data_IF_876227555562
#
_entry.id   IF_876227555562
#
_cell.length_a   1.000
_cell.length_b   1.000
_cell.length_c   1.000
_cell.angle_alpha   90.00
_cell.angle_beta   90.00
_cell.angle_gamma   90.00
#
_symmetry.space_group_name_H-M   'P 1'
#
loop_
_entity.id
_entity.type
_entity.pdbx_description
1 polymer ?
#
# COMPACT_ATOMS: atom_id res chain seq x y z
N UNK A 1 -3.24 51.36 15.56
CA UNK A 1 -2.14 50.47 15.53
C UNK A 1 -0.93 50.63 14.75
N UNK A 2 0.17 50.66 14.39
CA UNK A 2 0.93 50.35 12.77
C UNK A 2 1.74 48.93 13.72
N UNK A 3 1.33 48.28 12.27
CA UNK A 3 2.28 46.87 12.61
C UNK A 3 3.57 47.10 12.24
N UNK A 4 4.08 45.92 12.92
CA UNK A 4 5.68 46.33 12.69
C UNK A 4 6.22 45.38 11.08
N UNK A 5 7.24 45.65 11.06
CA UNK A 5 7.49 45.32 9.83
C UNK A 5 8.32 43.69 9.83
N UNK A 6 8.79 43.53 11.08
CA UNK A 6 9.46 42.75 11.47
C UNK A 6 9.01 42.50 12.85
N UNK A 7 8.75 41.23 13.32
CA UNK A 7 8.50 40.71 15.17
C UNK A 7 9.14 39.61 15.13
N UNK A 8 10.19 39.62 16.48
CA UNK A 8 10.79 38.44 16.55
C UNK A 8 9.79 37.75 18.21
N UNK A 9 9.17 36.33 17.50
CA UNK A 9 8.29 35.96 18.78
C UNK A 9 9.41 35.10 19.91
N UNK A 10 8.69 35.71 20.92
CA UNK A 10 9.77 34.85 22.01
C UNK A 10 8.50 34.55 23.35
N UNK A 11 8.82 34.24 24.45
CA UNK A 11 7.92 33.87 25.19
C UNK A 11 7.53 34.91 26.04
N UNK A 12 8.49 36.25 26.39
CA UNK A 12 8.40 37.17 26.98
C UNK A 12 7.42 37.95 26.38
N UNK A 13 5.98 37.78 25.98
CA UNK A 13 4.94 39.32 25.25
C UNK A 13 5.08 40.01 25.59
N UNK A 14 4.99 41.71 24.93
CA UNK A 14 5.30 42.69 25.37
C UNK A 14 3.73 42.77 26.04
N UNK A 15 3.91 43.79 27.06
CA UNK A 15 2.63 44.46 27.35
C UNK A 15 1.56 44.71 26.79
N UNK A 16 2.16 45.48 25.62
CA UNK A 16 1.14 46.38 24.84
C UNK A 16 1.02 45.50 24.06
N UNK A 17 -0.93 45.44 23.16
CA UNK A 17 -1.22 44.82 21.74
C UNK A 17 -0.54 45.47 20.99
N UNK A 18 0.29 44.31 20.41
CA UNK A 18 1.03 44.66 18.85
C UNK A 18 -0.31 43.36 18.07
N UNK A 19 -0.53 44.48 16.79
CA UNK A 19 -1.33 43.88 15.87
C UNK A 19 -0.34 43.36 14.34
N UNK A 20 -0.13 42.11 14.19
CA UNK A 20 0.65 41.54 13.42
C UNK A 20 -0.21 41.45 12.14
N UNK A 21 0.12 41.68 10.96
CA UNK A 21 -0.61 41.67 10.03
C UNK A 21 0.07 40.69 8.94
N UNK A 22 -0.39 40.24 7.29
CA UNK A 22 0.67 39.55 6.27
C UNK A 22 1.79 40.64 6.03
N UNK A 23 1.55 41.57 5.99
CA UNK A 23 2.85 42.48 6.05
C UNK A 23 3.88 42.37 7.11
N UNK A 24 3.82 42.42 8.24
CA UNK A 24 4.55 41.45 9.28
C UNK A 24 5.41 40.40 9.16
N UNK A 25 6.80 40.38 8.82
CA UNK A 25 7.66 39.04 9.16
C UNK A 25 8.09 38.40 10.26
N UNK A 26 7.51 37.60 10.97
CA UNK A 26 7.23 37.04 12.15
C UNK A 26 8.55 35.77 11.97
N UNK A 27 9.45 35.85 13.06
CA UNK A 27 10.91 35.20 13.08
C UNK A 27 10.79 33.99 14.09
N UNK A 28 10.37 32.68 13.77
CA UNK A 28 10.52 32.09 14.95
C UNK A 28 11.68 31.13 14.90
N UNK A 29 12.37 31.06 16.16
CA UNK A 29 13.58 31.13 16.61
C UNK A 29 13.83 30.59 18.23
N UNK A 30 14.64 29.02 18.32
CA UNK A 30 14.61 28.91 19.94
C UNK A 30 13.34 29.01 20.43
N UNK A 31 12.09 28.93 19.76
CA UNK A 31 10.88 28.30 20.76
C UNK A 31 10.04 27.32 20.19
N UNK A 32 9.18 26.36 21.32
CA UNK A 32 8.39 25.77 20.73
C UNK A 32 6.86 26.49 20.44
N UNK A 33 5.89 26.31 19.83
CA UNK A 33 4.75 26.97 19.87
C UNK A 33 3.65 25.81 19.54
N UNK A 34 2.23 25.79 20.05
CA UNK A 34 1.34 25.45 19.24
C UNK A 34 1.28 25.36 18.04
N UNK A 35 0.65 23.67 17.22
CA UNK A 35 0.34 23.35 15.79
C UNK A 35 -0.73 24.35 16.09
N UNK A 36 -1.62 25.24 16.64
CA UNK A 36 -2.84 26.14 16.06
C UNK A 36 -1.73 27.28 15.90
N UNK A 37 -1.04 27.57 16.53
CA UNK A 37 -0.80 29.55 16.64
C UNK A 37 0.32 29.32 15.53
N UNK A 38 0.53 28.49 15.40
CA UNK A 38 1.71 28.01 13.95
C UNK A 38 0.70 28.61 12.60
N UNK A 39 0.01 27.52 12.79
CA UNK A 39 -1.27 27.65 11.04
C UNK A 39 -2.05 29.32 11.64
N UNK A 40 -1.84 29.92 12.51
CA UNK A 40 -2.67 30.89 12.23
C UNK A 40 -1.51 31.76 11.61
N UNK A 41 -0.36 32.09 12.43
CA UNK A 41 0.80 33.00 12.18
C UNK A 41 0.93 32.29 10.74
N UNK A 42 0.88 31.13 9.91
CA UNK A 42 1.03 30.87 8.42
C UNK A 42 0.21 31.49 7.49
N UNK A 43 -1.08 31.66 8.13
CA UNK A 43 -2.09 32.30 7.20
C UNK A 43 -2.34 33.80 7.32
N UNK A 44 -1.94 34.17 8.36
CA UNK A 44 -2.30 35.83 8.68
C UNK A 44 -0.85 36.64 8.62
N UNK A 45 0.37 35.90 8.50
CA UNK A 45 1.58 36.67 8.91
C UNK A 45 2.65 36.08 7.64
N UNK A 46 3.81 36.61 7.69
CA UNK A 46 5.09 36.04 6.67
C UNK A 46 5.92 35.48 7.76
N UNK A 47 6.28 34.33 7.74
CA UNK A 47 6.94 33.67 9.34
C UNK A 47 8.36 33.45 8.06
N UNK A 48 9.24 33.02 9.09
CA UNK A 48 10.81 32.86 8.75
C UNK A 48 11.23 31.81 9.77
N UNK A 49 11.39 30.75 9.70
CA UNK A 49 11.92 29.89 10.91
C UNK A 49 13.31 30.03 11.23
N UNK A 50 13.89 29.82 11.87
CA UNK A 50 15.62 29.63 12.78
C UNK A 50 15.58 28.56 12.97
N UNK A 51 16.98 28.47 13.87
CA UNK A 51 17.66 27.38 14.59
C UNK A 51 16.18 27.04 15.68
N UNK A 52 16.41 25.94 16.04
CA UNK A 52 15.71 25.51 17.40
C UNK A 52 14.19 25.92 17.47
N UNK A 53 13.78 25.54 16.14
CA UNK A 53 11.78 26.20 16.47
C UNK A 53 11.17 24.28 16.49
N UNK A 54 10.37 24.48 17.41
CA UNK A 54 9.63 23.10 17.49
C UNK A 54 7.74 24.01 17.59
N UNK A 55 7.37 22.40 16.75
CA UNK A 55 5.64 22.67 16.99
C UNK A 55 5.17 21.56 18.32
N UNK A 56 4.30 21.86 19.02
CA UNK A 56 3.90 20.61 19.66
C UNK A 56 1.93 20.52 19.94
N UNK A 57 1.17 19.95 20.61
CA UNK A 57 -0.14 19.85 20.51
C UNK A 57 -0.76 20.74 21.08
N UNK A 58 -1.50 21.60 20.66
CA UNK A 58 -2.87 22.24 21.63
C UNK A 58 -2.76 21.96 22.61
N UNK A 59 -3.04 22.95 23.82
CA UNK A 59 -3.69 22.56 25.18
C UNK A 59 -4.66 23.85 25.58
N UNK A 60 -5.67 23.93 25.83
CA UNK A 60 -6.18 24.98 26.37
C UNK A 60 -5.81 25.56 28.02
N UNK A 61 -5.38 24.95 28.81
CA UNK A 61 -4.79 24.70 29.86
C UNK A 61 -3.37 25.64 29.71
N UNK A 62 -2.49 25.56 28.72
CA UNK A 62 -1.64 25.81 28.80
C UNK A 62 -0.62 26.85 27.74
N UNK A 63 0.49 27.05 28.22
CA UNK A 63 0.73 28.12 26.68
C UNK A 63 1.25 27.87 25.58
N UNK A 64 0.63 28.79 24.73
CA UNK A 64 1.11 28.25 23.40
C UNK A 64 2.61 28.64 22.89
N UNK A 65 3.41 29.09 23.34
CA UNK A 65 4.35 29.79 23.25
C UNK A 65 5.90 29.01 24.38
N UNK A 66 6.58 28.69 24.28
CA UNK A 66 7.44 27.94 25.32
C UNK A 66 8.74 28.13 24.75
N UNK A 67 9.93 27.76 26.02
CA UNK A 67 11.08 28.04 25.52
C UNK A 67 11.38 26.62 24.38
N UNK A 68 12.67 26.28 24.14
CA UNK A 68 12.61 25.35 23.09
C UNK A 68 13.15 24.36 24.55
N UNK A 69 12.83 23.12 23.77
CA UNK A 69 13.31 22.13 24.72
C UNK A 69 12.78 21.64 26.68
N UNK A 70 11.30 22.72 26.41
CA UNK A 70 11.01 22.25 28.27
C UNK A 70 9.92 21.50 27.96
N UNK A 71 9.52 20.86 27.01
CA UNK A 71 8.53 19.85 27.08
C UNK A 71 8.99 18.49 26.40
N UNK A 72 8.93 17.63 27.00
CA UNK A 72 9.31 16.21 26.62
C UNK A 72 8.23 15.87 25.88
N UNK A 73 8.40 15.17 24.60
CA UNK A 73 7.87 14.57 23.36
C UNK A 73 6.49 14.13 23.35
N UNK A 74 5.59 15.47 23.74
CA UNK A 74 3.62 15.26 23.20
C UNK A 74 3.43 15.43 22.44
N UNK A 75 3.22 13.95 21.96
CA UNK A 75 2.53 14.09 20.50
C UNK A 75 1.81 14.78 19.96
N UNK A 76 2.05 15.32 18.50
CA UNK A 76 0.77 16.14 18.08
C UNK A 76 0.13 15.66 17.36
N UNK A 77 -0.80 15.90 16.38
CA UNK A 77 -1.55 15.74 15.69
C UNK A 77 -1.64 16.65 14.60
N UNK A 78 -1.12 16.59 13.45
CA UNK A 78 -0.90 17.37 12.21
C UNK A 78 -2.24 17.16 11.50
N UNK A 79 -3.42 17.61 11.29
CA UNK A 79 -4.70 17.41 10.66
C UNK A 79 -5.38 18.70 10.03
N UNK A 80 -5.63 18.57 8.68
CA UNK A 80 -6.13 19.74 7.98
C UNK A 80 -6.61 19.20 6.74
N UNK A 81 -8.03 19.69 6.30
CA UNK A 81 -9.16 19.15 5.01
C UNK A 81 -9.73 19.94 4.37
N UNK A 82 -8.67 21.37 4.47
CA UNK A 82 -9.30 22.23 3.97
C UNK A 82 -8.36 23.58 3.32
N UNK A 83 -8.32 23.94 2.42
CA UNK A 83 -7.93 24.75 0.93
C UNK A 83 -7.31 25.69 2.55
N UNK A 84 -5.73 26.62 1.84
CA UNK A 84 -4.89 27.05 2.67
C UNK A 84 -4.35 28.38 1.85
N UNK A 85 -4.45 29.01 2.67
CA UNK A 85 -4.08 30.66 2.09
C UNK A 85 -2.82 30.40 1.15
N UNK A 86 -2.81 30.91 0.30
CA UNK A 86 -1.24 31.51 -0.56
C UNK A 86 -0.44 32.02 0.15
N UNK A 87 -0.81 32.51 0.84
CA UNK A 87 0.69 33.23 1.72
C UNK A 87 1.18 31.94 2.79
N UNK A 88 -0.11 31.22 3.22
CA UNK A 88 0.27 29.90 3.67
C UNK A 88 1.15 29.24 2.89
N UNK A 89 1.31 29.14 1.42
CA UNK A 89 2.16 28.34 0.69
C UNK A 89 3.17 29.05 0.23
N UNK A 90 3.70 29.88 -0.11
CA UNK A 90 4.62 31.18 -0.11
C UNK A 90 5.26 31.05 0.91
N UNK A 91 5.12 30.86 2.87
CA UNK A 91 5.72 31.07 3.41
C UNK A 91 6.18 29.57 4.00
N UNK A 92 5.60 27.96 3.52
CA UNK A 92 5.94 26.72 3.61
C UNK A 92 7.15 26.67 2.38
N UNK A 93 6.99 27.26 0.93
CA UNK A 93 7.81 27.05 0.20
C UNK A 93 9.16 27.92 0.67
N UNK A 94 9.06 28.86 1.49
CA UNK A 94 10.81 29.69 1.63
C UNK A 94 11.30 29.11 3.48
N UNK A 95 10.77 28.11 3.32
CA UNK A 95 11.18 27.39 4.63
C UNK A 95 12.33 26.12 3.86
N UNK A 96 13.63 25.78 5.17
CA UNK A 96 14.61 25.19 4.65
C UNK A 96 13.69 23.33 5.34
N UNK A 97 14.20 22.89 4.48
CA UNK A 97 13.71 20.66 5.00
C UNK A 97 14.66 21.07 6.55
N UNK A 98 13.73 20.07 7.16
CA UNK A 98 14.18 19.95 8.50
C UNK A 98 14.25 20.78 9.13
N UNK A 99 13.59 21.83 9.23
CA UNK A 99 13.18 23.24 10.12
C UNK A 99 12.84 23.44 11.13
N UNK A 100 11.43 22.33 11.15
CA UNK A 100 10.79 22.34 11.66
C UNK A 100 10.63 21.14 13.00
N UNK A 101 11.32 21.23 14.04
CA UNK A 101 11.04 20.24 15.41
C UNK A 101 9.66 19.67 15.25
N UNK A 102 9.32 18.30 15.63
CA UNK A 102 7.66 17.64 15.92
C UNK A 102 8.18 16.14 16.44
N UNK A 103 6.91 15.63 16.96
CA UNK A 103 6.77 14.64 17.83
C UNK A 103 5.42 14.73 16.95
N UNK A 104 5.34 13.29 16.18
CA UNK A 104 4.21 13.27 15.44
C UNK A 104 3.55 11.82 16.30
N UNK A 105 2.12 11.80 16.32
CA UNK A 105 1.45 10.98 16.56
C UNK A 105 0.52 10.59 15.10
N UNK A 106 0.08 11.42 15.42
CA UNK A 106 -1.08 11.54 14.09
C UNK A 106 -0.85 12.69 12.76
N UNK A 107 -0.57 11.75 11.65
CA UNK A 107 -0.69 12.95 10.02
C UNK A 107 -1.62 13.09 8.94
N UNK A 108 -2.42 13.45 8.92
CA UNK A 108 -3.61 13.28 8.47
C UNK A 108 -4.11 14.81 7.39
N UNK A 109 -3.36 14.55 6.21
CA UNK A 109 -3.87 16.13 5.37
C UNK A 109 -4.26 15.56 3.69
N UNK A 110 -5.44 16.18 3.85
CA UNK A 110 -6.45 15.91 2.10
C UNK A 110 -6.18 16.95 1.64
N UNK A 111 -5.71 16.86 0.16
CA UNK A 111 -5.97 17.29 -1.09
C UNK A 111 -6.36 18.83 -0.65
N UNK A 112 -4.35 19.53 -0.17
CA UNK A 112 -4.23 20.50 0.04
C UNK A 112 -2.79 20.84 0.08
N UNK A 113 -2.18 21.77 -0.52
CA UNK A 113 -0.67 22.31 -0.92
C UNK A 113 -0.19 22.28 0.46
N UNK A 114 -0.52 22.29 1.67
CA UNK A 114 -0.17 22.16 3.19
C UNK A 114 1.05 20.66 2.65
N UNK A 115 0.30 19.81 2.82
CA UNK A 115 1.57 18.60 2.33
C UNK A 115 2.54 19.06 2.20
N UNK A 116 2.98 19.92 1.49
CA UNK A 116 4.36 20.19 0.90
C UNK A 116 5.17 20.65 2.03
N UNK A 117 4.53 20.81 3.69
CA UNK A 117 5.24 20.93 4.77
C UNK A 117 6.21 20.06 5.04
N UNK A 118 5.65 18.62 4.75
CA UNK A 118 6.14 17.44 5.35
C UNK A 118 7.79 17.35 5.25
N UNK A 119 8.45 17.84 4.19
CA UNK A 119 9.95 18.03 3.91
C UNK A 119 10.56 18.65 4.79
N UNK A 120 9.94 19.83 5.32
CA UNK A 120 9.97 20.93 6.21
C UNK A 120 10.16 20.52 7.64
N UNK A 121 9.39 19.21 8.25
CA UNK A 121 9.45 18.53 9.08
C UNK A 121 10.44 17.55 9.53
N UNK A 122 11.04 18.23 10.85
CA UNK A 122 12.45 16.76 11.27
C UNK A 122 11.57 16.22 12.05
N UNK A 123 11.25 14.62 11.69
CA UNK A 123 10.89 13.53 12.19
C UNK A 123 11.71 12.94 12.49
N UNK A 124 12.18 12.40 13.55
CA UNK A 124 12.40 11.44 14.43
C UNK A 124 12.81 10.16 13.71
N UNK A 125 13.16 9.25 13.72
CA UNK A 125 13.11 7.62 13.44
C UNK A 125 12.55 6.95 13.86
N UNK A 126 12.63 7.01 15.28
CA UNK A 126 11.70 6.37 16.75
C UNK A 126 10.93 7.00 16.90
N UNK A 127 9.79 7.71 16.23
CA UNK A 127 8.34 8.89 16.56
C UNK A 127 7.69 7.32 16.25
N UNK A 128 7.07 7.04 16.96
CA UNK A 128 6.08 5.72 16.76
C UNK A 128 4.77 6.72 15.99
N UNK A 129 4.06 6.82 15.11
CA UNK A 129 3.17 7.45 14.39
C UNK A 129 2.34 5.70 13.97
N UNK A 130 0.91 6.89 15.08
CA UNK A 130 -0.50 5.65 14.62
C UNK A 130 -0.79 5.77 13.21
N UNK A 131 -1.21 7.05 12.92
CA UNK A 131 -2.08 7.10 11.26
C UNK A 131 -0.97 8.46 10.67
N UNK A 132 -0.33 7.90 9.51
CA UNK A 132 -0.64 8.59 8.51
C UNK A 132 -0.96 8.95 7.06
N UNK A 133 -1.94 9.97 7.29
CA UNK A 133 -2.83 9.52 6.07
C UNK A 133 -2.65 11.20 4.79
N UNK A 134 -2.28 10.87 3.74
CA UNK A 134 -2.32 11.96 2.40
C UNK A 134 -3.31 11.25 1.59
N UNK A 135 -3.99 12.30 0.98
CA UNK A 135 -4.73 12.44 -0.08
C UNK A 135 -4.26 13.69 -0.72
N UNK A 136 -4.21 13.63 -2.58
CA UNK A 136 -3.62 14.61 -3.25
C UNK A 136 -4.80 14.11 -4.45
N UNK A 137 -5.74 15.09 -4.53
CA UNK A 137 -6.38 14.65 -6.07
C UNK A 137 -5.49 15.53 -7.05
N UNK A 138 -5.15 16.48 -6.64
CA UNK A 138 -4.23 17.58 -7.59
C UNK A 138 -2.91 17.48 -7.41
N UNK A 139 -2.17 17.32 -8.69
CA UNK A 139 -0.43 17.20 -8.40
C UNK A 139 0.44 17.91 -7.87
N UNK A 140 -0.40 19.44 -8.03
CA UNK A 140 0.32 20.66 -7.33
C UNK A 140 0.28 20.50 -5.51
N UNK A 141 -0.41 19.77 -5.78
CA UNK A 141 -0.52 19.75 -3.31
C UNK A 141 0.50 18.87 -3.21
N UNK A 142 1.29 18.07 -3.91
CA UNK A 142 2.63 17.07 -3.62
C UNK A 142 3.87 17.63 -4.20
N UNK A 143 3.59 18.41 -5.39
CA UNK A 143 5.17 18.68 -6.17
C UNK A 143 6.50 19.22 -5.66
N UNK A 144 6.25 19.42 -4.57
CA UNK A 144 7.59 20.37 -3.87
C UNK A 144 7.72 18.86 -3.12
N UNK A 145 6.85 17.73 -2.76
CA UNK A 145 7.60 16.83 -1.81
C UNK A 145 7.84 15.79 -3.34
N UNK A 146 7.43 15.72 -4.14
CA UNK A 146 7.94 14.56 -5.10
C UNK A 146 9.05 15.30 -6.17
N UNK A 147 9.52 16.73 -5.93
CA UNK A 147 10.90 17.43 -6.28
C UNK A 147 11.86 16.89 -5.42
N UNK A 148 11.62 16.57 -3.74
CA UNK A 148 12.75 16.10 -3.15
C UNK A 148 14.07 15.04 -3.79
N UNK A 149 15.21 15.29 -3.43
CA UNK A 149 16.40 14.86 -4.36
C UNK A 149 16.49 14.06 -3.15
N UNK A 150 16.48 13.95 -1.60
CA UNK A 150 16.67 13.06 -0.33
C UNK A 150 15.26 12.42 0.02
N UNK A 151 15.55 11.31 0.29
CA UNK A 151 14.08 11.16 1.29
C UNK A 151 13.97 11.41 2.72
N UNK A 152 13.05 12.08 3.04
CA UNK A 152 12.62 12.56 4.10
C UNK A 152 12.53 10.86 5.25
N UNK A 153 12.54 10.95 7.09
CA UNK A 153 11.93 10.72 7.61
C UNK A 153 10.45 11.05 7.76
N UNK A 154 10.11 9.62 8.14
CA UNK A 154 8.86 9.49 8.63
C UNK A 154 8.57 8.70 10.14
N UNK A 155 9.53 8.33 10.48
CA UNK A 155 9.63 7.63 11.73
C UNK A 155 9.03 6.19 11.95
N UNK A 156 8.55 5.50 12.57
CA UNK A 156 7.53 4.13 12.55
C UNK A 156 6.31 4.60 12.34
N UNK A 157 5.94 3.86 11.27
CA UNK A 157 3.95 4.04 10.89
C UNK A 157 3.23 2.84 11.17
N UNK A 158 2.31 3.19 12.29
CA UNK A 158 1.23 1.83 12.13
C UNK A 158 -0.10 1.52 10.75
N UNK A 159 -0.18 2.28 10.93
CA UNK A 159 -1.63 2.71 9.71
C UNK A 159 -0.67 3.49 8.04
N UNK A 160 -0.39 3.01 7.21
CA UNK A 160 -0.28 4.29 6.18
C UNK A 160 -1.09 4.58 4.83
N UNK A 161 -1.82 5.52 4.73
CA UNK A 161 -2.84 5.35 3.67
C UNK A 161 -2.37 6.47 2.82
N UNK A 162 -2.18 6.02 1.69
CA UNK A 162 -1.84 7.49 0.23
C UNK A 162 -2.33 7.24 -0.54
N UNK A 163 -3.31 8.43 -0.96
CA UNK A 163 -4.61 8.35 -2.01
C UNK A 163 -3.73 9.24 -3.40
N UNK A 164 -4.88 9.42 -4.38
CA UNK A 164 -4.25 9.73 -5.55
C UNK A 164 -2.70 10.16 -6.02
N UNK A 165 -2.09 11.57 -5.74
CA UNK A 165 -0.87 11.87 -6.20
C UNK A 165 -0.17 11.57 -5.08
N UNK A 166 -0.64 11.72 -3.67
CA UNK A 166 0.16 11.30 -2.83
C UNK A 166 0.50 9.79 -2.47
N UNK A 167 0.05 8.81 -3.33
CA UNK A 167 0.80 7.65 -3.87
C UNK A 167 2.03 7.37 -4.31
N UNK A 168 2.40 8.63 -5.05
CA UNK A 168 3.96 8.66 -5.52
C UNK A 168 4.73 8.99 -4.48
N UNK A 169 4.00 9.71 -3.10
CA UNK A 169 4.86 10.17 -2.37
C UNK A 169 6.03 9.00 -1.35
N UNK A 170 5.34 8.27 -1.59
CA UNK A 170 5.97 7.27 -0.72
C UNK A 170 8.07 6.84 -1.35
N UNK A 171 7.69 7.47 -2.54
CA UNK A 171 9.02 7.13 -2.92
C UNK A 171 10.59 8.23 -2.35
N UNK A 172 9.51 9.58 -1.74
CA UNK A 172 10.56 10.21 -1.02
C UNK A 172 10.38 10.30 0.72
N UNK A 173 10.35 8.92 0.92
CA UNK A 173 10.34 8.50 2.51
C UNK A 173 11.38 7.77 2.31
N UNK A 174 12.17 7.56 3.65
CA UNK A 174 12.89 7.07 4.24
C UNK A 174 12.57 5.49 5.15
N UNK A 175 12.16 5.23 4.18
CA UNK A 175 11.32 3.71 5.23
C UNK A 175 12.06 2.54 5.59
N UNK A 176 13.40 2.48 5.29
CA UNK A 176 14.20 1.13 5.62
C UNK A 176 14.11 0.63 6.80
N UNK A 177 13.98 1.63 8.01
CA UNK A 177 13.99 0.95 9.50
C UNK A 177 12.36 1.07 9.71
N UNK A 178 11.55 1.35 8.54
CA UNK A 178 10.17 1.73 8.83
C UNK A 178 9.12 0.27 9.18
N UNK A 179 8.52 0.04 10.42
CA UNK A 179 7.66 -1.14 10.48
C UNK A 179 6.24 -0.12 10.51
N UNK A 180 6.21 -1.50 9.44
CA UNK A 180 4.19 -1.13 8.78
C UNK A 180 3.09 -1.77 9.19
N UNK A 181 2.11 -1.58 10.13
CA UNK A 181 1.16 -2.38 9.99
C UNK A 181 0.29 -2.74 9.01
N UNK A 182 -0.31 -1.89 7.97
CA UNK A 182 -1.25 -1.55 7.09
C UNK A 182 -0.68 -0.47 5.97
N UNK A 183 0.02 -0.77 4.73
CA UNK A 183 0.49 0.04 3.91
C UNK A 183 -0.88 -0.33 2.91
N UNK A 184 -1.40 0.98 2.41
CA UNK A 184 -2.72 1.39 1.61
C UNK A 184 -2.35 2.10 0.71
N UNK A 185 -2.14 1.81 -0.85
CA UNK A 185 -1.98 2.65 -1.74
C UNK A 185 -3.42 3.04 -2.37
N UNK A 186 -4.03 3.48 -2.78
CA UNK A 186 -5.16 3.83 -3.74
C UNK A 186 -4.61 5.04 -4.89
N UNK A 187 -5.07 4.60 -6.11
CA UNK A 187 -4.60 5.75 -7.17
C UNK A 187 -5.40 5.34 -8.54
N UNK A 188 -6.62 5.74 -8.67
CA UNK A 188 -7.41 5.67 -9.62
C UNK A 188 -7.25 6.06 -11.12
N UNK A 189 -6.09 6.86 -11.44
CA UNK A 189 -5.81 7.35 -12.30
C UNK A 189 -4.41 7.15 -13.00
N UNK A 190 -3.58 6.73 -13.91
CA UNK A 190 -2.39 6.96 -14.20
C UNK A 190 -1.85 7.81 -13.65
N UNK A 191 -1.68 9.08 -13.92
CA UNK A 191 -0.49 9.92 -13.04
C UNK A 191 -0.50 9.86 -11.73
N UNK A 192 -1.62 9.64 -11.21
CA UNK A 192 -1.14 9.19 -9.78
C UNK A 192 0.58 8.97 -9.01
N UNK A 193 0.37 7.80 -10.41
CA UNK A 193 1.49 6.80 -9.65
C UNK A 193 2.63 6.99 -10.72
N UNK A 194 2.70 7.83 -11.33
CA UNK A 194 3.20 8.40 -12.87
C UNK A 194 5.34 8.57 -12.50
N UNK A 195 4.96 9.47 -11.19
CA UNK A 195 6.50 9.39 -10.71
C UNK A 195 7.19 8.05 -10.23
N UNK A 196 6.30 6.98 -9.28
CA UNK A 196 6.82 5.93 -9.05
C UNK A 196 7.16 5.12 -10.22
N UNK A 197 6.68 4.83 -11.30
CA UNK A 197 6.38 3.95 -12.80
C UNK A 197 7.66 4.69 -13.38
N UNK A 198 7.97 5.74 -13.05
CA UNK A 198 9.17 6.08 -13.88
C UNK A 198 10.68 6.02 -13.45
N UNK A 199 10.71 5.36 -12.17
CA UNK A 199 11.43 4.88 -11.09
C UNK A 199 12.32 3.68 -12.43
N UNK A 200 13.73 4.08 -12.29
CA UNK A 200 14.79 2.86 -13.23
C UNK A 200 14.58 1.49 -11.98
N UNK A 201 15.13 2.03 -10.40
CA UNK A 201 15.31 1.09 -9.40
C UNK A 201 14.09 0.97 -8.83
N UNK A 202 14.24 -0.19 -8.16
CA UNK A 202 13.48 -0.73 -7.19
C UNK A 202 13.38 0.59 -5.91
N UNK A 203 12.35 0.91 -5.04
CA UNK A 203 12.25 1.68 -3.72
C UNK A 203 12.44 1.00 -2.50
N UNK A 204 12.43 1.05 -1.35
CA UNK A 204 12.41 0.80 -0.02
C UNK A 204 10.71 0.82 0.46
N UNK A 205 10.58 -0.12 0.96
CA UNK A 205 8.88 0.10 1.57
C UNK A 205 9.29 -0.27 2.78
N UNK A 206 9.92 -0.22 3.85
CA UNK A 206 10.50 -1.39 4.72
C UNK A 206 9.53 -2.74 5.26
N UNK A 207 9.39 -2.54 6.51
CA UNK A 207 8.78 -4.41 6.98
C UNK A 207 7.16 -3.98 6.84
N UNK A 208 6.42 -4.22 6.09
CA UNK A 208 4.94 -4.49 5.74
C UNK A 208 4.28 -5.61 6.52
N UNK A 209 3.50 -5.56 7.60
CA UNK A 209 2.72 -6.72 7.56
C UNK A 209 1.62 -6.61 6.72
N UNK A 210 0.51 -6.01 6.32
CA UNK A 210 -0.23 -5.57 5.50
C UNK A 210 -0.09 -4.78 4.16
N UNK A 211 -0.67 -5.21 3.26
CA UNK A 211 -0.03 -4.21 2.14
C UNK A 211 -1.46 -4.36 0.62
N UNK A 212 -2.43 -3.28 0.78
CA UNK A 212 -3.51 -2.92 0.11
C UNK A 212 -2.82 -2.61 -0.87
N UNK A 213 -3.43 -2.64 -2.27
CA UNK A 213 -2.92 -2.06 -3.15
C UNK A 213 -4.17 -1.98 -4.30
N UNK A 214 -4.89 -0.71 -4.94
CA UNK A 214 -6.18 -0.94 -5.51
C UNK A 214 -5.74 0.05 -6.75
N UNK A 215 -6.56 0.12 -7.64
CA UNK A 215 -6.18 0.36 -9.30
C UNK A 215 -5.13 0.48 -9.81
N UNK A 216 -4.74 1.77 -10.22
CA UNK A 216 -2.96 1.34 -10.70
C UNK A 216 -2.01 1.84 -9.92
N UNK A 217 -2.56 1.77 -8.30
CA UNK A 217 -1.62 1.46 -7.31
C UNK A 217 -1.02 0.21 -7.05
N UNK A 218 -2.31 -0.88 -7.82
CA UNK A 218 -1.42 -2.43 -7.84
C UNK A 218 0.07 -2.72 -8.43
N UNK A 219 -0.03 -1.63 -9.40
CA UNK A 219 1.64 -1.68 -10.49
C UNK A 219 2.61 -0.91 -9.63
N UNK A 220 2.61 -0.20 -8.50
CA UNK A 220 3.47 0.54 -8.07
C UNK A 220 4.60 -1.08 -7.75
N UNK A 221 3.65 -2.05 -7.08
CA UNK A 221 4.43 -3.22 -5.95
C UNK A 221 5.65 -3.67 -7.53
N UNK A 222 5.79 -3.43 -8.54
CA UNK A 222 6.61 -3.56 -9.67
C UNK A 222 7.94 -3.17 -9.45
N UNK A 223 8.11 -1.82 -8.13
CA UNK A 223 8.90 -0.79 -8.40
C UNK A 223 9.56 -1.00 -6.60
N UNK A 224 8.34 -1.72 -6.40
CA UNK A 224 8.68 -1.91 -4.60
C UNK A 224 10.03 -2.96 -4.31
N UNK A 225 11.31 -2.77 -3.60
CA UNK A 225 12.22 -3.75 -3.42
C UNK A 225 11.67 -4.55 -2.13
N UNK A 226 10.87 -5.54 -1.89
CA UNK A 226 10.48 -6.75 -1.21
C UNK A 226 10.93 -8.07 -1.03
N UNK A 227 12.62 -8.21 -1.63
CA UNK A 227 12.96 -9.60 -2.06
C UNK A 227 13.16 -10.43 0.02
N UNK A 228 13.40 -8.97 0.92
CA UNK A 228 13.58 -9.54 2.14
C UNK A 228 12.30 -9.15 3.35
N UNK A 229 11.56 -8.71 2.99
CA UNK A 229 9.98 -8.80 3.06
C UNK A 229 9.16 -9.66 3.77
N UNK A 230 8.27 -9.95 5.00
CA UNK A 230 7.54 -11.02 5.57
C UNK A 230 6.33 -10.27 5.20
N UNK A 231 5.50 -10.43 4.28
CA UNK A 231 3.87 -9.84 4.31
C UNK A 231 3.03 -10.99 4.72
N UNK A 232 2.18 -10.72 5.87
CA UNK A 232 1.12 -11.24 6.33
C UNK A 232 0.29 -11.73 5.51
N UNK A 233 -0.14 -10.50 4.46
CA UNK A 233 -1.49 -10.25 3.57
C UNK A 233 -1.09 -9.12 2.59
N UNK A 234 -1.12 -9.62 1.42
CA UNK A 234 -1.19 -9.25 0.25
C UNK A 234 -2.92 -9.04 -0.49
N UNK A 235 -2.60 -8.07 -0.70
CA UNK A 235 -4.39 -7.47 -1.31
C UNK A 235 -4.08 -6.58 -3.00
N UNK A 236 -4.14 -7.36 -3.87
CA UNK A 236 -4.31 -6.44 -5.23
C UNK A 236 -5.47 -6.17 -5.89
N UNK A 237 -6.13 -5.08 -6.27
CA UNK A 237 -7.24 -5.08 -6.76
C UNK A 237 -7.73 -4.05 -7.98
N UNK A 238 -7.47 -4.26 -9.29
CA UNK A 238 -7.47 -3.69 -10.18
C UNK A 238 -8.47 -4.18 -11.34
N UNK A 239 -9.90 -3.49 -11.09
CA UNK A 239 -11.19 -3.40 -11.77
C UNK A 239 -11.22 -3.01 -13.16
N UNK A 240 -10.18 -2.49 -13.71
CA UNK A 240 -10.06 -2.29 -14.93
C UNK A 240 -8.88 -2.77 -15.65
N UNK A 241 -8.95 -2.74 -17.27
CA UNK A 241 -7.49 -3.46 -18.08
C UNK A 241 -6.45 -2.78 -17.66
N UNK A 242 -6.35 -1.27 -17.76
CA UNK A 242 -5.53 -0.31 -18.09
C UNK A 242 -4.36 -0.15 -16.52
N UNK A 243 -5.34 -0.60 -15.45
CA UNK A 243 -4.63 -0.32 -14.13
C UNK A 243 -3.27 -1.80 -13.94
N UNK A 244 -3.27 -3.17 -14.90
CA UNK A 244 -2.47 -3.87 -15.42
C UNK A 244 -1.78 -3.88 -16.24
N UNK A 245 -1.67 -3.07 -17.48
CA UNK A 245 -1.07 -3.39 -18.90
C UNK A 245 -0.03 -3.24 -18.86
N UNK A 246 0.84 -2.44 -18.17
CA UNK A 246 2.24 -2.08 -17.92
C UNK A 246 2.96 -3.71 -17.14
N UNK A 247 2.31 -3.82 -16.02
CA UNK A 247 2.77 -4.58 -15.58
C UNK A 247 2.76 -6.55 -16.38
N UNK A 248 1.79 -6.27 -17.42
CA UNK A 248 1.58 -7.53 -18.19
C UNK A 248 2.42 -7.69 -19.64
N UNK A 249 2.95 -5.65 -19.26
CA UNK A 249 3.62 -6.26 -21.16
C UNK A 249 5.46 -6.22 -20.50
N UNK A 250 5.66 -6.61 -19.45
CA UNK A 250 6.81 -6.67 -18.69
C UNK A 250 7.58 -8.20 -19.23
N UNK A 251 8.22 -7.98 -19.72
CA UNK A 251 9.31 -9.95 -19.98
C UNK A 251 9.63 -10.09 -18.93
N UNK A 252 10.34 -9.66 -17.32
CA UNK A 252 11.40 -10.06 -16.48
C UNK A 252 9.71 -10.03 -15.48
N UNK A 253 9.96 -11.47 -14.85
CA UNK A 253 9.12 -11.86 -13.07
C UNK A 253 9.45 -10.55 -12.22
N UNK A 254 8.33 -10.24 -11.17
CA UNK A 254 9.00 -9.40 -10.17
C UNK A 254 9.51 -10.14 -9.25
N UNK A 255 9.84 -9.74 -7.84
CA UNK A 255 9.61 -10.65 -6.49
C UNK A 255 8.83 -9.81 -5.51
N UNK A 256 7.94 -10.42 -5.04
CA UNK A 256 6.64 -10.93 -4.08
C UNK A 256 7.31 -10.59 -2.74
N UNK A 257 8.27 -10.83 -2.31
CA UNK A 257 8.83 -11.68 -0.86
C UNK A 257 8.45 -12.59 -0.46
N UNK A 258 8.67 -13.01 0.71
CA UNK A 258 7.69 -13.98 1.62
C UNK A 258 6.56 -13.78 1.95
N UNK A 259 5.32 -13.51 0.76
CA UNK A 259 4.03 -13.29 1.83
C UNK A 259 3.23 -15.19 2.03
N UNK A 260 2.36 -14.59 3.01
CA UNK A 260 1.31 -15.89 3.84
C UNK A 260 0.19 -15.42 2.92
N UNK A 261 -0.76 -14.65 2.83
CA UNK A 261 -2.25 -14.69 2.59
C UNK A 261 -1.77 -14.15 0.98
N UNK A 262 -1.98 -14.29 0.07
CA UNK A 262 -2.56 -13.34 -1.25
C UNK A 262 -3.71 -13.45 -2.13
N UNK A 263 -4.11 -12.24 -1.92
CA UNK A 263 -5.48 -12.12 -2.65
C UNK A 263 -5.31 -11.06 -4.11
N UNK A 264 -5.74 -11.55 -5.11
CA UNK A 264 -5.65 -11.22 -6.31
C UNK A 264 -6.83 -10.97 -6.95
N UNK A 265 -7.40 -9.52 -7.44
CA UNK A 265 -8.67 -9.55 -7.56
C UNK A 265 -9.44 -8.67 -8.87
N UNK A 266 -9.83 -9.55 -9.94
CA UNK A 266 -10.05 -9.04 -11.04
C UNK A 266 -9.14 -8.92 -11.91
N UNK A 267 -8.98 -7.61 -12.56
CA UNK A 267 -7.32 -7.47 -13.60
C UNK A 267 -6.41 -7.94 -12.98
N UNK A 268 -5.85 -8.12 -11.66
CA UNK A 268 -4.92 -8.24 -10.60
C UNK A 268 -4.58 -10.07 -10.29
N UNK A 269 -5.51 -10.59 -10.52
CA UNK A 269 -5.37 -12.16 -11.53
C UNK A 269 -4.38 -12.10 -12.59
N UNK A 270 -4.15 -11.35 -13.11
CA UNK A 270 -3.05 -11.23 -14.45
C UNK A 270 -1.72 -11.23 -13.79
N UNK A 271 -1.38 -10.40 -12.41
CA UNK A 271 -0.10 -10.81 -12.19
C UNK A 271 0.96 -11.76 -11.84
N UNK A 272 -0.59 -12.48 -11.62
CA UNK A 272 0.17 -14.15 -10.94
C UNK A 272 1.07 -14.33 -11.85
N UNK A 273 1.22 -14.30 -13.48
CA UNK A 273 1.94 -14.61 -14.53
C UNK A 273 3.16 -13.61 -14.87
N UNK A 274 3.28 -13.01 -13.60
CA UNK A 274 4.78 -12.05 -14.02
C UNK A 274 5.30 -11.95 -12.43
N UNK A 275 4.96 -13.21 -11.46
CA UNK A 275 5.61 -12.73 -10.11
C UNK A 275 6.33 -13.93 -10.13
N UNK A 276 7.50 -14.07 -9.47
CA UNK A 276 8.42 -14.83 -9.19
C UNK A 276 8.13 -15.55 -8.29
N UNK A 277 7.25 -16.84 -8.52
CA UNK A 277 6.66 -17.75 -7.26
C UNK A 277 7.06 -18.95 -7.05
N UNK A 278 7.86 -19.56 -7.39
CA UNK A 278 8.68 -21.12 -7.71
C UNK A 278 9.47 -21.36 -6.55
N UNK A 279 10.14 -20.59 -5.58
CA UNK A 279 10.96 -20.73 -4.85
C UNK A 279 9.73 -20.50 -3.01
N UNK A 280 8.63 -19.90 -3.64
CA UNK A 280 7.68 -19.11 -2.84
C UNK A 280 6.52 -20.57 -2.03
N UNK A 281 6.56 -20.03 -0.71
CA UNK A 281 5.52 -20.84 0.07
C UNK A 281 4.34 -19.88 0.69
N UNK A 282 3.06 -20.28 0.32
CA UNK A 282 2.16 -18.98 0.43
C UNK A 282 1.07 -20.00 1.45
N UNK A 283 0.66 -19.90 2.11
CA UNK A 283 -0.56 -20.22 3.51
C UNK A 283 -1.67 -20.00 2.61
N UNK A 284 -2.37 -18.72 2.11
CA UNK A 284 -3.61 -19.06 1.40
C UNK A 284 -3.51 -17.42 0.37
N UNK A 285 -3.93 -18.79 -1.33
CA UNK A 285 -3.67 -17.69 -2.39
C UNK A 285 -4.98 -17.72 -2.83
N UNK A 286 -5.90 -16.69 -3.00
CA UNK A 286 -7.23 -16.50 -3.09
C UNK A 286 -7.06 -15.65 -5.09
N UNK A 287 -7.36 -16.05 -5.68
CA UNK A 287 -7.89 -15.54 -6.57
C UNK A 287 -9.40 -15.33 -7.41
N UNK A 288 -9.79 -14.25 -7.79
CA UNK A 288 -11.35 -13.85 -7.72
C UNK A 288 -11.43 -12.94 -9.07
N UNK A 289 -12.22 -13.65 -9.81
CA UNK A 289 -12.42 -12.10 -11.09
C UNK A 289 -14.02 -12.82 -11.78
N UNK A 290 -14.90 -10.92 -11.21
CA UNK A 290 -15.96 -10.97 -11.86
C UNK A 290 -16.55 -11.56 -12.74
N UNK A 291 -15.54 -11.34 -14.08
CA UNK A 291 -15.70 -11.35 -15.18
C UNK A 291 -14.80 -12.48 -16.12
N UNK A 292 -15.20 -12.33 -17.21
CA UNK A 292 -14.43 -13.49 -17.96
C UNK A 292 -12.73 -12.85 -18.95
N UNK A 293 -13.12 -11.17 -19.20
CA UNK A 293 -12.13 -10.40 -19.56
C UNK A 293 -10.92 -9.83 -18.31
N UNK A 294 -11.38 -10.34 -17.48
CA UNK A 294 -10.16 -9.93 -16.27
C UNK A 294 -9.31 -11.11 -16.29
N UNK A 295 -9.21 -12.47 -16.41
CA UNK A 295 -8.33 -13.36 -16.89
C UNK A 295 -7.93 -13.71 -18.15
N UNK A 296 -8.07 -12.85 -19.48
CA UNK A 296 -8.16 -12.83 -20.61
C UNK A 296 -6.87 -13.33 -20.72
N UNK A 297 -5.86 -12.22 -19.91
CA UNK A 297 -4.42 -12.20 -20.47
C UNK A 297 -3.73 -13.46 -20.00
N UNK A 298 -4.15 -13.93 -19.19
CA UNK A 298 -3.50 -15.28 -18.50
C UNK A 298 -4.00 -16.49 -19.10
N UNK A 299 -4.99 -16.49 -19.93
CA UNK A 299 -5.42 -17.42 -20.32
C UNK A 299 -4.83 -17.67 -21.86
N UNK A 300 -4.54 -16.15 -22.52
CA UNK A 300 -3.48 -16.35 -23.68
C UNK A 300 -2.47 -16.62 -23.26
N UNK A 301 -1.65 -16.94 -22.61
CA UNK A 301 -0.47 -17.06 -22.01
C UNK A 301 -0.23 -18.36 -23.31
N UNK A 302 1.17 -18.93 -23.78
CA UNK A 302 1.67 -19.88 -24.34
C UNK A 302 1.98 -20.77 -23.48
N UNK A 303 2.72 -20.18 -22.13
CA UNK A 303 3.09 -21.52 -21.41
C UNK A 303 2.70 -21.09 -20.22
N UNK A 304 2.30 -22.58 -19.23
CA UNK A 304 2.04 -22.29 -17.81
C UNK A 304 2.82 -21.36 -16.90
N UNK A 305 2.23 -20.91 -15.86
CA UNK A 305 3.06 -20.89 -14.83
C UNK A 305 3.05 -21.58 -13.43
N UNK A 306 4.19 -20.61 -12.74
CA UNK A 306 4.20 -21.98 -11.26
C UNK A 306 3.81 -20.77 -10.36
N UNK A 307 3.03 -21.62 -9.68
CA UNK A 307 2.51 -20.52 -8.58
C UNK A 307 3.10 -21.12 -6.98
N UNK A 308 4.24 -22.17 -6.89
CA UNK A 308 4.99 -22.21 -5.81
C UNK A 308 4.37 -23.58 -5.03
N UNK A 309 4.46 -23.48 -3.51
CA UNK A 309 4.12 -24.39 -3.02
C UNK A 309 3.32 -23.41 -2.19
N UNK A 310 1.72 -23.98 -2.24
CA UNK A 310 0.26 -23.44 -1.96
C UNK A 310 -0.05 -24.94 -0.58
N UNK A 311 -0.31 -23.68 0.49
CA UNK A 311 -1.18 -24.40 1.73
C UNK A 311 -2.54 -24.54 0.52
N UNK A 312 -3.42 -23.46 1.00
CA UNK A 312 -4.66 -23.34 0.75
C UNK A 312 -4.89 -22.59 -0.65
N UNK A 313 -6.04 -22.89 -1.45
CA UNK A 313 -6.38 -22.60 -2.62
C UNK A 313 -7.31 -22.30 -3.27
N UNK A 314 -7.45 -20.67 -3.28
CA UNK A 314 -8.58 -20.54 -3.48
C UNK A 314 -9.03 -20.03 -4.83
N UNK A 315 -9.85 -20.38 -6.11
CA UNK A 315 -10.59 -19.74 -7.24
C UNK A 315 -11.54 -19.93 -7.58
N UNK A 316 -12.12 -18.50 -7.75
CA UNK A 316 -13.93 -18.32 -7.48
C UNK A 316 -13.76 -17.27 -8.95
N UNK A 317 -15.15 -17.61 -9.51
CA UNK A 317 -15.10 -17.05 -10.83
C UNK A 317 -14.78 -17.25 -11.67
N UNK A 318 -14.57 -16.27 -12.51
CA UNK A 318 -13.90 -16.40 -14.05
C UNK A 318 -12.43 -16.65 -13.63
N UNK A 319 -12.19 -16.36 -12.43
CA UNK A 319 -10.26 -17.11 -11.71
C UNK A 319 -10.52 -18.23 -11.98
N UNK A 320 -11.23 -19.33 -11.86
CA UNK A 320 -11.39 -20.91 -11.78
C UNK A 320 -10.69 -21.37 -12.78
N UNK A 321 -10.81 -20.34 -14.18
CA UNK A 321 -10.44 -20.89 -15.53
C UNK A 321 -8.65 -20.70 -15.64
N UNK A 322 -8.13 -19.98 -14.37
CA UNK A 322 -6.45 -20.08 -14.71
C UNK A 322 -6.25 -21.09 -14.07
N UNK A 323 -6.99 -22.42 -13.37
CA UNK A 323 -6.63 -23.71 -13.41
C UNK A 323 -5.41 -24.01 -14.67
N UNK A 324 -6.07 -23.81 -15.86
CA UNK A 324 -6.01 -24.46 -16.98
C UNK A 324 -4.48 -23.91 -17.74
N UNK A 325 -3.92 -22.90 -16.76
CA UNK A 325 -2.82 -22.36 -17.31
C UNK A 325 -1.22 -22.44 -16.21
N UNK A 326 -1.99 -23.29 -15.32
CA UNK A 326 -0.91 -22.79 -13.90
C UNK A 326 -0.19 -24.60 -13.77
N UNK A 327 0.86 -24.09 -13.16
CA UNK A 327 1.50 -25.71 -12.22
C UNK A 327 1.51 -25.64 -11.55
N UNK A 328 1.54 -26.20 -10.47
CA UNK A 328 1.78 -26.27 -8.99
C UNK A 328 3.49 -27.44 -8.55
N UNK A 329 3.78 -26.94 -7.76
CA UNK A 329 5.36 -27.34 -7.45
C UNK A 329 5.26 -28.95 -7.05
N UNK A 330 6.18 -29.30 -7.94
CA UNK A 330 6.07 -30.88 -7.25
C UNK A 330 5.85 -31.72 -6.28
N UNK A 331 6.98 -30.89 -5.01
CA UNK A 331 6.78 -31.07 -3.78
C UNK A 331 5.53 -30.54 -3.40
N UNK A 332 4.51 -29.90 -3.58
CA UNK A 332 3.33 -29.18 -3.24
C UNK A 332 2.35 -30.42 -2.44
N UNK A 333 2.26 -30.55 -1.29
CA UNK A 333 0.70 -30.67 -1.06
C UNK A 333 0.06 -30.21 -0.31
N UNK A 334 -1.08 -29.62 -1.13
CA UNK A 334 -2.49 -28.92 -0.28
C UNK A 334 -3.41 -29.08 0.67
N UNK A 335 -3.30 -29.02 1.67
CA UNK A 335 -4.46 -28.63 2.45
C UNK A 335 -6.01 -28.47 2.03
N UNK A 336 -5.95 -27.66 1.17
CA UNK A 336 -7.32 -27.03 0.86
C UNK A 336 -7.34 -26.26 -0.42
N UNK A 337 -7.80 -27.26 -1.48
CA UNK A 337 -8.26 -26.33 -2.80
C UNK A 337 -9.80 -26.17 -2.76
N UNK A 338 -10.41 -24.96 -3.08
CA UNK A 338 -11.63 -24.90 -3.57
C UNK A 338 -11.24 -24.04 -4.60
N UNK A 339 -12.73 -24.36 -5.44
CA UNK A 339 -13.01 -24.13 -7.16
C UNK A 339 -14.45 -23.87 -7.24
N UNK A 340 -14.97 -22.28 -7.06
CA UNK A 340 -16.06 -22.05 -7.25
C UNK A 340 -16.53 -20.96 -8.12
N UNK A 341 -17.51 -21.34 -8.53
CA UNK A 341 -18.13 -20.98 -9.86
C UNK A 341 -19.75 -21.48 -10.39
N UNK A 342 -20.23 -20.22 -11.14
CA UNK A 342 -21.07 -21.06 -12.15
C UNK A 342 -20.72 -22.21 -13.34
N UNK A 343 -21.34 -22.81 -14.35
CA UNK A 343 -21.63 -23.11 -15.42
C UNK A 343 -20.45 -22.70 -16.43
N UNK A 344 -20.90 -21.27 -16.65
CA UNK A 344 -20.09 -20.20 -17.94
C UNK A 344 -18.82 -20.10 -17.55
N UNK A 345 -18.67 -19.49 -15.77
CA UNK A 345 -17.39 -19.54 -15.12
C UNK A 345 -16.02 -20.85 -14.92
N UNK A 346 -16.95 -21.96 -15.59
CA UNK A 346 -15.87 -23.44 -15.55
C UNK A 346 -16.00 -23.40 -17.54
N UNK A 347 -16.59 -22.76 -18.27
CA UNK A 347 -16.54 -23.36 -19.70
C UNK A 347 -15.48 -23.67 -20.24
N UNK A 348 -14.09 -23.09 -20.02
CA UNK A 348 -12.63 -23.66 -20.53
C UNK A 348 -12.51 -24.74 -19.76
N UNK A 349 -12.54 -25.20 -18.40
CA UNK A 349 -12.04 -26.35 -17.65
C UNK A 349 -13.19 -27.67 -18.63
N UNK A 350 -14.28 -27.48 -19.00
CA UNK A 350 -15.11 -28.36 -19.24
C UNK A 350 -14.58 -28.64 -20.60
N UNK A 351 -14.08 -28.05 -21.42
CA UNK A 351 -13.72 -28.03 -22.59
C UNK A 351 -12.35 -29.14 -22.56
N UNK A 352 -11.89 -29.17 -21.46
CA UNK A 352 -10.69 -30.15 -21.35
C UNK A 352 -10.76 -31.62 -21.39
N UNK A 353 -9.84 -32.29 -21.67
CA UNK A 353 -10.50 -33.73 -21.50
C UNK A 353 -10.05 -33.88 -19.96
N UNK A 354 -10.63 -35.77 -19.92
CA UNK A 354 -10.88 -35.73 -18.37
C UNK A 354 -9.22 -36.08 -17.66
N UNK A 355 -8.88 -35.47 -16.63
CA UNK A 355 -7.75 -35.95 -16.04
C UNK A 355 -6.16 -35.15 -16.67
N UNK A 356 -7.13 -34.14 -17.40
CA UNK A 356 -5.83 -33.41 -17.67
C UNK A 356 -5.17 -32.39 -17.76
N UNK A 357 -5.92 -31.91 -16.33
CA UNK A 357 -5.20 -30.15 -15.45
C UNK A 357 -4.82 -31.07 -14.31
N UNK A 358 -3.42 -31.30 -14.29
CA UNK A 358 -2.88 -31.22 -12.87
C UNK A 358 -3.12 -30.80 -11.73
N UNK A 359 -3.50 -31.04 -10.31
CA UNK A 359 -3.02 -29.96 -9.35
C UNK A 359 -2.24 -30.74 -8.22
N UNK A 360 -1.33 -31.84 -8.29
CA UNK A 360 -0.41 -32.61 -7.82
C UNK A 360 -1.00 -32.88 -6.46
N UNK A 361 -0.76 -33.26 -5.25
CA UNK A 361 -1.57 -33.61 -4.06
C UNK A 361 -1.80 -33.08 -3.18
N UNK A 362 -2.82 -33.45 -2.57
CA UNK A 362 -4.45 -33.04 -1.66
C UNK A 362 -4.94 -33.52 -0.76
N UNK A 363 -4.68 -33.17 0.45
CA UNK A 363 -5.30 -33.89 1.60
C UNK A 363 -6.82 -34.50 1.39
N UNK A 364 -6.71 -35.35 2.14
CA UNK A 364 -8.17 -36.05 2.14
C UNK A 364 -9.15 -35.12 3.22
N UNK A 365 -10.29 -34.61 2.27
CA UNK A 365 -11.17 -33.98 3.07
C UNK A 365 -10.68 -32.13 2.08
N UNK A 366 -10.03 -32.16 1.93
CA UNK A 366 -9.51 -31.01 1.05
C UNK A 366 -9.88 -30.12 0.18
N UNK A 367 -10.59 -31.10 -1.11
CA UNK A 367 -10.58 -31.17 -2.36
C UNK A 367 -12.37 -30.90 -2.43
N UNK A 368 -12.47 -29.42 -2.63
CA UNK A 368 -14.03 -28.64 -2.51
C UNK A 368 -14.33 -28.26 -4.24
N UNK A 369 -14.88 -29.35 -4.72
CA UNK A 369 -14.81 -28.72 -6.42
C UNK A 369 -16.32 -29.59 -7.12
N UNK A 370 -16.64 -28.66 -8.01
CA UNK A 370 -18.24 -29.41 -8.76
C UNK A 370 -17.82 -30.66 -9.37
N UNK A 371 -18.55 -31.65 -9.27
CA UNK A 371 -18.65 -32.86 -9.81
C UNK A 371 -17.86 -32.84 -11.21
N UNK A 372 -19.12 -32.53 -11.77
CA UNK A 372 -18.55 -32.11 -13.58
C UNK A 372 -17.35 -31.67 -13.54
N UNK A 373 -16.35 -31.21 -12.32
CA UNK A 373 -15.36 -30.24 -12.89
C UNK A 373 -14.22 -30.90 -12.65
N UNK A 374 -14.50 -32.64 -11.35
CA UNK A 374 -13.64 -33.20 -10.56
C UNK A 374 -13.31 -34.19 -11.57
N UNK A 375 -13.83 -34.79 -12.18
CA UNK A 375 -13.20 -35.49 -13.63
C UNK A 375 -12.24 -34.97 -14.23
N UNK A 376 -11.96 -33.70 -14.40
CA UNK A 376 -11.35 -33.04 -15.27
C UNK A 376 -9.75 -32.85 -15.01
N UNK A 377 -9.88 -32.82 -13.39
CA UNK A 377 -8.67 -32.71 -12.73
C UNK A 377 -7.47 -33.75 -12.43
N UNK A 378 -6.67 -34.21 -12.89
CA UNK A 378 -5.75 -35.41 -11.92
C UNK A 378 -4.86 -34.36 -10.94
N UNK A 379 -5.55 -35.62 -9.77
CA UNK A 379 -4.75 -35.04 -8.46
C UNK A 379 -4.44 -36.49 -7.64
N UNK A 380 -3.59 -36.37 -6.36
CA UNK A 380 -3.52 -37.53 -5.63
C UNK A 380 -3.98 -37.07 -4.38
N UNK A 381 -4.96 -38.24 -4.01
CA UNK A 381 -5.72 -37.78 -2.76
C UNK A 381 -4.17 -38.00 -1.07
N UNK A 382 -4.18 -37.79 -0.15
CA UNK A 382 -2.70 -38.17 0.67
C UNK A 382 -3.85 -38.03 2.01
N UNK A 383 -3.53 -38.60 3.12
CA UNK A 383 -3.84 -39.11 4.51
C UNK A 383 -2.59 -37.64 5.19
N UNK A 384 -3.29 -37.58 6.59
CA UNK A 384 -2.19 -36.96 7.50
C UNK A 384 -0.78 -36.87 7.55
N UNK A 385 -0.49 -38.13 7.47
CA UNK A 385 0.71 -38.43 7.50
C UNK A 385 1.62 -38.41 5.64
N UNK A 386 0.68 -37.97 4.50
CA UNK A 386 1.40 -37.81 3.00
C UNK A 386 1.05 -38.83 2.34
N UNK A 387 0.37 -40.55 2.81
CA UNK A 387 0.49 -41.53 2.07
C UNK A 387 -0.99 -41.45 1.36
N UNK A 388 -0.70 -41.67 0.11
CA UNK A 388 -1.69 -41.78 -0.27
C UNK A 388 -2.49 -42.89 -0.54
N UNK A 389 -3.76 -42.23 -0.85
CA UNK A 389 -5.10 -42.93 -0.31
C UNK A 389 -6.09 -43.07 -1.91
N UNK A 390 -6.35 -44.37 -1.85
CA UNK A 390 -7.27 -44.87 -2.94
C UNK A 390 -8.90 -44.08 -2.67
N UNK A 391 -9.21 -43.38 -3.59
CA UNK A 391 -10.63 -42.70 -3.60
C UNK A 391 -11.40 -43.79 -3.60
N UNK A 392 -12.53 -43.62 -2.89
CA UNK A 392 -13.41 -44.69 -3.26
C UNK A 392 -14.17 -44.54 -4.00
N UNK A 393 -14.61 -45.48 -4.87
CA UNK A 393 -15.25 -45.36 -6.35
C UNK A 393 -16.95 -45.27 -5.78
N UNK A 394 -17.21 -44.26 -5.95
CA UNK A 394 -18.40 -43.87 -5.49
C UNK A 394 -19.60 -45.07 -6.52
N UNK A 395 -20.61 -46.00 -6.05
CA UNK A 395 -21.59 -46.76 -6.09
C UNK A 395 -21.96 -46.78 -7.51
N UNK A 396 -22.15 -45.39 -8.09
CA UNK A 396 -22.88 -45.21 -9.54
C UNK A 396 -21.85 -45.60 -10.45
N UNK A 397 -20.52 -46.33 -10.35
CA UNK A 397 -19.98 -47.05 -11.51
C UNK A 397 -20.53 -47.93 -11.19
N UNK A 398 -20.93 -49.00 -10.37
CA UNK A 398 -21.05 -50.12 -10.52
C UNK A 398 -22.11 -50.97 -11.32
N UNK A 399 -23.11 -50.10 -11.52
CA UNK A 399 -24.00 -50.27 -12.68
C UNK A 399 -24.37 -50.26 -13.99
N UNK A 400 -23.96 -51.15 -14.90
CA UNK A 400 -23.89 -51.45 -16.58
C UNK A 400 -23.44 -52.51 -16.78
N UNK A 401 -23.25 -53.76 -15.96
CA UNK A 401 -22.57 -54.77 -17.02
C UNK A 401 -23.78 -56.20 -16.34
N UNK A 402 -25.02 -55.87 -16.79
CA UNK A 402 -26.23 -57.01 -16.95
C UNK A 402 -27.28 -56.47 -17.34
N UNK A 403 -27.57 -56.40 -18.73
CA UNK A 403 -28.08 -57.27 -19.74
C UNK A 403 -27.96 -57.42 -20.92
#
# INVERSE_FOLDING_TARGET
LQAPASFLLTCDLPNEAVLLTEKTTVTLKNIEISVELFFVLLEKTRVTVGENFSITEHNDNEDCIREHGMMGETPLWLERRWAVSSLTLENIERMAPNSIGCVLERFDLSDTGLINILPKLRIHGDCEIEVFCLSADEKEHVAEVLAQETPFCVGRVKEMWLTDYAASVITKMSLKDCEIELLCLYAPRKEHVSAVLAQEKPFCVGRVKKMWLRDYAASVITKMSLKDCEIERLDLYAPRKEHVAEVLAQEKPFCVGRVKEMWLTDYAVGFITKMSLKDCEIEHLSLDATRREHVAAVLKQKKNFCVGRVKKMKLTGYAANVITKMTIHEDNTMENFVLAGNEDQFSRILKKGDKSIDLGRIRTGGLHVPERIKRKLRYTLVDGEGKEVLEEEEPSQRGNLLE
#
